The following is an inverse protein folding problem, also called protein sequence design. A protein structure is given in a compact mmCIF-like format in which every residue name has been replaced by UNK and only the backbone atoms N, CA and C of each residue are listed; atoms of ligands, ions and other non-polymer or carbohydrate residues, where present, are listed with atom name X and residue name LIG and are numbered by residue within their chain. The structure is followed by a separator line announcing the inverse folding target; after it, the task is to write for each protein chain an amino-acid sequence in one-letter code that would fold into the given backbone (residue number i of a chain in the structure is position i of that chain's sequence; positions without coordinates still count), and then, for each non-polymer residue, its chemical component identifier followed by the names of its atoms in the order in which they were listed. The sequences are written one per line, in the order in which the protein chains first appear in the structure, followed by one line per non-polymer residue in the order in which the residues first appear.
data_IF_798159205116
#
_entry.id   IF_798159205116
#
_cell.length_a   1.000
_cell.length_b   1.000
_cell.length_c   1.000
_cell.angle_alpha   90.00
_cell.angle_beta   90.00
_cell.angle_gamma   90.00
#
_symmetry.space_group_name_H-M   'P 1'
#
loop_
_entity.id
_entity.type
_entity.pdbx_description
1 polymer ?
#
# COMPACT_ATOMS: atom_id res chain seq x y z
N UNK A 1 -5.35 27.22 19.42
CA UNK A 1 -5.43 26.78 18.44
C UNK A 1 -6.87 26.64 17.60
N UNK A 2 -7.12 26.94 16.38
CA UNK A 2 -8.79 27.04 15.92
C UNK A 2 -8.83 25.91 15.14
N UNK A 3 -7.79 24.79 14.74
CA UNK A 3 -8.16 24.01 13.80
C UNK A 3 -8.57 22.26 14.46
N UNK A 4 -7.87 22.41 15.28
CA UNK A 4 -8.17 21.06 16.66
C UNK A 4 -8.20 21.71 17.97
N UNK A 5 -9.08 20.91 18.67
CA UNK A 5 -9.29 21.22 20.34
C UNK A 5 -8.18 20.61 20.92
N UNK A 6 -7.60 21.40 21.96
CA UNK A 6 -6.43 20.90 22.82
C UNK A 6 -6.61 19.48 23.33
N UNK A 7 -7.58 19.16 23.76
CA UNK A 7 -7.75 17.15 24.09
C UNK A 7 -7.25 16.55 22.83
N UNK A 8 -8.05 16.72 21.81
CA UNK A 8 -7.38 15.82 20.59
C UNK A 8 -6.34 16.17 19.92
N UNK A 9 -5.70 17.49 20.23
CA UNK A 9 -4.42 17.49 19.44
C UNK A 9 -3.36 16.37 20.61
N UNK A 10 -3.63 16.55 21.64
CA UNK A 10 -2.58 15.69 22.93
C UNK A 10 -2.93 14.16 22.52
N UNK A 11 -4.09 13.91 22.07
CA UNK A 11 -4.50 12.61 21.74
C UNK A 11 -3.72 11.95 20.10
N UNK A 12 -3.60 13.09 19.13
CA UNK A 12 -3.28 12.90 17.89
C UNK A 12 -1.19 12.71 18.45
N UNK A 13 -0.84 13.62 19.42
CA UNK A 13 0.47 13.54 19.55
C UNK A 13 0.77 12.47 19.73
N UNK A 14 0.04 12.03 21.41
CA UNK A 14 0.31 10.71 22.20
C UNK A 14 0.46 9.61 21.23
N UNK A 15 -0.95 9.29 20.39
CA UNK A 15 -0.48 8.38 19.27
C UNK A 15 0.50 8.02 18.59
N UNK A 16 1.45 9.35 17.81
CA UNK A 16 2.54 9.39 16.61
C UNK A 16 3.15 9.30 18.19
N UNK A 17 3.60 9.66 19.11
CA UNK A 17 4.60 9.36 20.12
C UNK A 17 4.62 7.43 20.91
N UNK A 18 3.46 7.46 20.85
CA UNK A 18 3.30 6.13 21.35
C UNK A 18 3.68 4.28 19.82
N UNK A 19 3.41 4.76 18.38
CA UNK A 19 3.77 4.39 17.58
C UNK A 19 5.54 4.27 17.49
N UNK A 20 6.07 5.45 16.95
CA UNK A 20 7.31 5.54 17.09
C UNK A 20 7.88 4.91 18.21
N UNK A 21 7.47 4.66 19.76
CA UNK A 21 8.16 4.39 20.78
C UNK A 21 7.98 2.80 20.61
N UNK A 22 6.80 2.04 19.77
CA UNK A 22 6.41 0.68 19.94
C UNK A 22 7.71 0.18 18.46
N UNK A 23 8.56 0.76 17.64
CA UNK A 23 8.88 0.49 16.89
C UNK A 23 8.77 0.87 15.07
N UNK A 24 7.66 1.81 14.90
CA UNK A 24 6.83 2.04 13.94
C UNK A 24 8.05 2.92 13.72
N UNK A 25 8.53 3.52 12.47
CA UNK A 25 9.50 4.70 11.55
C UNK A 25 8.86 5.45 11.22
N UNK A 26 7.75 4.82 10.44
CA UNK A 26 6.94 5.97 9.80
C UNK A 26 5.43 5.89 9.50
N UNK A 27 4.78 6.72 9.69
CA UNK A 27 3.06 6.69 9.85
C UNK A 27 2.72 7.21 8.37
N UNK A 28 1.77 7.09 7.65
CA UNK A 28 1.22 7.50 6.39
C UNK A 28 0.21 8.77 6.59
N UNK A 29 0.22 9.84 6.03
CA UNK A 29 -0.95 11.21 6.95
C UNK A 29 -2.14 10.33 6.45
N UNK A 30 -2.36 9.18 5.51
CA UNK A 30 -3.74 8.68 4.98
C UNK A 30 -4.06 8.18 6.11
N UNK A 31 -3.16 6.67 6.46
CA UNK A 31 -3.40 6.21 7.76
C UNK A 31 -4.18 6.77 8.91
N UNK A 32 -3.25 7.90 9.48
CA UNK A 32 -2.95 8.39 10.31
C UNK A 32 -4.97 9.40 10.80
N UNK A 33 -4.92 10.00 9.58
CA UNK A 33 -5.97 10.72 9.25
C UNK A 33 -7.07 9.37 9.27
N UNK A 34 -7.66 7.90 8.65
CA UNK A 34 -8.38 7.74 9.00
C UNK A 34 -8.48 6.75 10.31
N UNK A 35 -7.38 6.63 10.77
CA UNK A 35 -7.94 6.58 12.33
C UNK A 35 -8.16 7.21 13.35
N UNK A 36 -7.62 8.77 13.13
CA UNK A 36 -8.40 9.54 14.07
C UNK A 36 -9.97 10.48 12.91
N UNK A 37 -10.57 9.93 12.46
CA UNK A 37 -11.69 10.68 11.24
C UNK A 37 -12.74 10.61 12.32
N UNK A 38 -13.42 10.13 13.09
CA UNK A 38 -13.83 10.66 14.04
C UNK A 38 -13.54 11.38 15.04
N UNK A 39 -12.45 11.60 15.28
CA UNK A 39 -12.03 13.14 16.36
C UNK A 39 -12.14 14.39 15.09
N UNK A 40 -11.81 13.90 14.09
CA UNK A 40 -11.37 15.13 13.39
C UNK A 40 -13.00 15.92 13.24
N UNK A 41 -14.19 14.98 13.45
CA UNK A 41 -15.27 15.22 13.03
C UNK A 41 -15.66 16.54 13.84
N UNK A 42 -16.33 17.75 12.81
CA UNK A 42 -16.93 18.85 13.74
C UNK A 42 -15.31 19.66 13.66
N UNK A 43 -13.85 19.51 13.56
CA UNK A 43 -12.96 20.17 13.39
C UNK A 43 -12.67 21.07 11.81
N UNK A 44 -11.57 21.31 11.73
CA UNK A 44 -11.44 21.61 10.56
C UNK A 44 -10.27 20.98 9.83
N UNK A 45 -10.08 19.73 10.02
CA UNK A 45 -9.33 18.52 9.10
C UNK A 45 -9.96 18.09 8.69
N UNK A 46 -10.04 17.92 7.52
CA UNK A 46 -10.63 17.17 6.23
C UNK A 46 -10.17 15.97 5.45
N UNK A 47 -8.64 16.57 5.09
CA UNK A 47 -8.05 15.51 4.58
C UNK A 47 -6.53 15.10 4.92
N UNK A 48 -6.45 14.40 4.37
CA UNK A 48 -4.68 13.90 4.98
C UNK A 48 -3.67 15.06 4.71
N UNK A 49 -4.15 16.20 3.79
CA UNK A 49 -2.36 17.19 3.21
C UNK A 49 -3.28 17.87 4.29
N UNK A 50 -4.56 17.85 4.87
CA UNK A 50 -5.03 19.02 5.81
C UNK A 50 -3.62 18.99 7.21
N UNK A 51 -4.54 17.04 7.51
CA UNK A 51 -3.51 16.66 8.69
C UNK A 51 -2.23 17.25 8.88
N UNK A 52 -1.55 16.54 7.30
CA UNK A 52 0.43 17.07 7.38
C UNK A 52 0.25 18.66 6.81
N UNK A 53 -0.40 19.51 6.80
CA UNK A 53 -0.44 21.03 7.01
C UNK A 53 -0.79 20.85 8.59
N UNK A 54 -0.97 20.59 9.19
CA UNK A 54 -1.62 20.75 10.75
C UNK A 54 -0.36 20.59 11.57
N UNK A 55 0.03 18.98 11.40
CA UNK A 55 1.21 18.57 11.79
C UNK A 55 2.49 19.41 11.56
N UNK A 56 2.65 19.87 10.39
CA UNK A 56 4.06 20.60 9.69
C UNK A 56 4.15 21.95 10.33
N UNK A 57 2.94 22.73 11.36
CA UNK A 57 2.40 23.85 11.95
C UNK A 57 2.65 23.46 13.74
N UNK A 58 2.42 22.14 14.37
CA UNK A 58 2.76 21.98 15.41
C UNK A 58 3.64 21.34 15.40
N UNK A 59 4.77 20.42 14.72
CA UNK A 59 5.80 20.06 14.59
C UNK A 59 6.70 21.06 15.03
N UNK A 60 7.42 20.62 16.44
CA UNK A 60 8.89 21.91 17.03
C UNK A 60 10.14 20.70 16.56
N UNK A 61 10.16 20.17 15.49
CA UNK A 61 11.24 19.39 15.01
C UNK A 61 11.23 17.93 15.17
N UNK A 62 10.47 17.40 15.88
CA UNK A 62 10.46 16.26 16.35
C UNK A 62 10.12 15.50 15.47
N UNK A 63 9.76 15.66 14.21
CA UNK A 63 9.45 14.35 13.68
C UNK A 63 10.07 14.70 12.30
N UNK A 64 10.28 14.16 10.98
CA UNK A 64 10.50 14.73 9.75
C UNK A 64 8.93 14.17 8.69
N UNK A 65 8.42 15.33 8.38
CA UNK A 65 7.71 15.57 7.36
C UNK A 65 7.78 15.16 5.98
N UNK A 66 7.72 13.53 5.43
CA UNK A 66 7.99 13.61 4.07
C UNK A 66 6.57 13.83 3.08
N UNK A 67 6.99 13.55 1.91
CA UNK A 67 6.02 13.89 0.74
C UNK A 67 4.12 13.64 1.56
N UNK A 68 4.21 12.03 1.91
CA UNK A 68 2.81 11.37 2.04
C UNK A 68 3.05 10.83 3.55
N UNK A 69 3.99 10.92 4.65
CA UNK A 69 4.57 9.87 5.64
C UNK A 69 5.25 11.24 6.62
N UNK A 70 4.86 11.10 7.92
CA UNK A 70 5.94 11.31 9.14
C UNK A 70 6.55 10.40 9.15
N UNK A 71 8.03 10.98 9.28
CA UNK A 71 8.66 9.66 9.76
C UNK A 71 9.36 10.20 11.09
N UNK A 72 9.97 8.94 11.89
CA UNK A 72 11.12 9.36 13.41
C UNK A 72 12.42 10.68 12.63
N UNK A 73 13.12 10.12 12.08
CA UNK A 73 13.96 10.31 11.25
C UNK A 73 14.15 10.92 9.54
N UNK A 74 15.31 11.25 9.22
CA UNK A 74 15.29 11.64 7.92
C UNK A 74 16.10 10.43 6.95
N UNK A 75 16.58 9.43 7.65
CA UNK A 75 16.64 7.74 7.57
C UNK A 75 15.93 7.18 6.90
N UNK A 76 14.78 7.36 7.13
CA UNK A 76 13.45 6.50 7.53
C UNK A 76 13.13 6.53 5.36
N UNK A 77 12.85 5.46 5.13
CA UNK A 77 12.29 5.31 3.20
C UNK A 77 11.41 4.44 3.19
N UNK A 78 9.88 4.70 3.45
CA UNK A 78 8.83 3.99 3.00
C UNK A 78 9.23 3.70 1.75
N UNK A 79 9.04 2.27 1.43
CA UNK A 79 8.71 1.52 -0.05
C UNK A 79 7.59 0.58 0.47
N UNK A 80 6.09 0.85 -0.02
CA UNK A 80 4.66 -0.23 0.31
C UNK A 80 5.18 -1.54 -0.36
N UNK A 81 5.82 -1.21 -2.03
CA UNK A 81 6.45 -2.31 -2.55
C UNK A 81 7.10 -3.24 -2.26
N UNK A 82 7.98 -3.15 -0.74
CA UNK A 82 8.78 -3.59 -0.49
C UNK A 82 7.66 -4.84 0.25
N UNK A 83 6.77 -4.00 1.50
CA UNK A 83 6.01 -4.67 2.23
C UNK A 83 4.37 -5.60 1.73
N UNK A 84 4.38 -5.31 0.75
CA UNK A 84 3.36 -5.61 -0.27
C UNK A 84 3.97 -7.11 -0.84
N UNK A 85 5.19 -6.73 -1.09
CA UNK A 85 6.69 -8.16 -1.52
C UNK A 85 6.44 -9.38 -0.48
N UNK A 86 6.82 -8.74 0.56
CA UNK A 86 6.96 -9.75 1.51
C UNK A 86 5.42 -10.12 2.16
N UNK A 87 4.68 -9.73 2.13
CA UNK A 87 3.34 -10.16 2.62
C UNK A 87 2.73 -10.98 1.72
N UNK A 88 3.22 -11.34 -0.12
CA UNK A 88 2.76 -11.95 -1.00
C UNK A 88 3.52 -13.18 -1.04
N UNK A 89 4.59 -13.23 -0.66
CA UNK A 89 5.68 -14.24 -0.67
C UNK A 89 5.07 -15.21 0.77
N UNK A 90 5.19 -14.21 1.77
CA UNK A 90 4.79 -15.45 2.98
C UNK A 90 3.71 -15.57 2.69
N UNK A 91 2.26 -15.55 2.36
CA UNK A 91 1.19 -16.16 1.92
C UNK A 91 1.31 -17.29 0.64
N UNK A 92 2.16 -17.36 0.37
CA UNK A 92 2.40 -18.17 -0.51
C UNK A 92 0.90 -18.74 -2.24
N UNK A 93 0.52 -17.70 -2.37
CA UNK A 93 -0.48 -18.02 -3.12
C UNK A 93 -1.61 -17.07 -3.26
N UNK A 94 -2.27 -16.78 -3.83
CA UNK A 94 -3.18 -15.77 -3.94
C UNK A 94 -4.12 -14.94 -2.95
N UNK A 95 -4.05 -13.85 -2.83
CA UNK A 95 -4.25 -12.48 -1.85
C UNK A 95 -5.17 -11.65 -2.72
N UNK A 96 -6.54 -11.66 -2.10
CA UNK A 96 -7.50 -10.27 -2.35
C UNK A 96 -6.55 -8.99 -1.74
N UNK A 97 -6.96 -8.41 -2.70
CA UNK A 97 -6.83 -7.04 -2.17
C UNK A 97 -7.09 -6.58 -1.02
N UNK A 98 -8.40 -6.51 -0.51
CA UNK A 98 -9.37 -6.15 0.82
C UNK A 98 -8.61 -6.89 1.92
N UNK A 99 -7.88 -7.64 1.73
CA UNK A 99 -7.02 -8.37 2.65
C UNK A 99 -5.71 -8.15 2.76
N UNK A 100 -4.98 -8.12 1.67
CA UNK A 100 -3.69 -6.93 1.93
C UNK A 100 -3.99 -5.64 1.96
N UNK A 101 -4.98 -5.01 1.67
CA UNK A 101 -5.45 -3.51 2.65
C UNK A 101 -5.54 -3.61 4.12
N UNK A 102 -6.10 -4.92 4.65
CA UNK A 102 -6.55 -4.77 5.83
C UNK A 102 -4.93 -5.27 6.88
N UNK A 103 -4.34 -5.84 6.05
CA UNK A 103 -3.46 -6.54 7.28
C UNK A 103 -2.46 -5.59 6.38
N UNK A 104 -2.18 -4.69 5.80
CA UNK A 104 -1.18 -3.51 5.64
C UNK A 104 -1.78 -2.53 5.56
N UNK A 105 -2.57 -2.13 6.90
CA UNK A 105 -4.05 -0.96 7.03
C UNK A 105 -2.80 0.15 7.40
N UNK A 106 -1.65 0.27 7.74
CA UNK A 106 -0.52 1.34 7.88
C UNK A 106 -0.23 2.37 6.78
N UNK A 107 -0.49 1.43 5.58
CA UNK A 107 -0.11 1.93 3.73
C UNK A 107 -1.83 2.42 3.59
N UNK A 108 -1.75 3.38 3.11
CA UNK A 108 -3.05 3.59 2.34
C UNK A 108 -3.30 2.81 1.21
N UNK A 109 -4.72 2.62 1.17
CA UNK A 109 -5.59 1.25 0.43
C UNK A 109 -5.15 1.64 -1.40
N UNK A 110 -5.00 3.04 -1.86
CA UNK A 110 -4.60 3.61 -2.91
C UNK A 110 -3.27 3.64 -3.67
N UNK A 111 -2.60 3.08 -2.58
CA UNK A 111 -0.98 3.06 -3.15
C UNK A 111 -0.68 1.66 -2.61
N UNK A 112 -1.35 0.85 -2.30
CA UNK A 112 -1.06 -0.84 -2.32
C UNK A 112 -1.82 -1.46 -3.32
N UNK A 113 -3.45 -0.43 -4.21
CA UNK A 113 -3.68 -0.64 -5.51
C UNK A 113 -2.42 -0.01 -6.63
N UNK A 114 -1.83 1.18 -6.07
CA UNK A 114 -1.03 1.62 -7.19
C UNK A 114 -0.20 0.57 -7.77
N UNK A 115 1.17 0.30 -6.34
CA UNK A 115 2.07 -0.65 -6.53
C UNK A 115 1.52 -2.03 -7.30
N UNK A 116 0.64 -2.51 -6.78
CA UNK A 116 -0.18 -3.88 -7.39
C UNK A 116 -0.43 -3.37 -8.78
N UNK A 117 -0.61 -2.76 -9.50
CA UNK A 117 -1.08 -2.49 -10.94
C UNK A 117 0.38 -1.83 -11.61
N UNK A 118 1.32 -1.11 -11.03
CA UNK A 118 2.51 -1.01 -11.85
C UNK A 118 3.84 -1.87 -11.44
N UNK A 119 3.66 -2.45 -11.05
CA UNK A 119 4.96 -3.39 -10.37
C UNK A 119 4.38 -4.97 -11.16
N UNK A 120 5.16 -5.09 -12.24
CA UNK A 120 5.53 -6.39 -12.69
C UNK A 120 5.65 -7.49 -11.92
N UNK A 121 5.98 -7.49 -10.54
CA UNK A 121 6.21 -8.64 -9.89
C UNK A 121 4.89 -9.85 -9.39
N UNK A 122 3.84 -8.49 -9.08
CA UNK A 122 3.12 -8.72 -8.65
C UNK A 122 2.00 -9.33 -9.66
N UNK A 123 1.47 -10.82 -9.69
CA UNK A 123 0.80 -11.09 -10.85
C UNK A 123 -0.70 -11.03 -10.30
N UNK A 124 -1.38 -10.47 -11.26
CA UNK A 124 -2.78 -10.26 -10.98
C UNK A 124 -3.66 -11.25 -11.97
N UNK A 125 -4.64 -12.16 -11.00
CA UNK A 125 -5.30 -13.19 -11.51
C UNK A 125 -6.51 -12.30 -11.95
N UNK A 126 -7.48 -12.92 -12.60
CA UNK A 126 -8.95 -13.03 -13.28
C UNK A 126 -9.96 -12.73 -12.26
N UNK A 127 -9.60 -13.09 -10.94
CA UNK A 127 -10.72 -13.12 -9.62
C UNK A 127 -10.35 -11.56 -8.66
N UNK A 128 -9.52 -11.22 -9.62
CA UNK A 128 -8.99 -9.78 -8.65
C UNK A 128 -8.12 -10.11 -7.56
N UNK A 129 -7.93 -11.33 -6.62
CA UNK A 129 -6.23 -11.76 -6.59
C UNK A 129 -4.98 -11.45 -6.89
N UNK A 130 -4.28 -11.32 -6.41
CA UNK A 130 -2.74 -10.82 -6.25
C UNK A 130 -1.54 -11.80 -5.91
N UNK A 131 -0.28 -12.14 -6.83
CA UNK A 131 0.53 -13.00 -5.85
C UNK A 131 1.68 -12.39 -6.34
N UNK A 132 2.76 -13.29 -5.52
CA UNK A 132 3.78 -13.15 -5.79
C UNK A 132 4.25 -13.85 -7.38
N UNK A 133 5.11 -13.35 -8.19
CA UNK A 133 5.72 -14.05 -9.73
C UNK A 133 6.48 -15.08 -9.33
N UNK A 134 7.32 -15.28 -7.90
CA UNK A 134 7.98 -16.67 -7.46
C UNK A 134 6.99 -17.61 -7.22
N UNK A 135 5.73 -17.54 -7.00
CA UNK A 135 4.98 -18.42 -6.49
C UNK A 135 4.21 -18.93 -8.19
N UNK A 136 4.82 -18.64 -8.95
CA UNK A 136 4.06 -18.87 -10.46
C UNK A 136 5.49 -19.91 -10.76
N UNK A 137 4.84 -21.56 -10.99
CA UNK A 137 5.67 -22.37 -11.55
C UNK A 137 5.29 -23.21 -12.66
N UNK A 138 5.92 -22.98 -13.73
CA UNK A 138 4.94 -23.66 -14.64
C UNK A 138 6.33 -24.68 -15.30
N UNK A 139 6.21 -26.05 -15.28
CA UNK A 139 6.62 -27.45 -16.05
C UNK A 139 7.41 -26.61 -17.45
N UNK A 140 8.67 -27.19 -17.49
CA UNK A 140 8.96 -26.93 -19.37
C UNK A 140 8.65 -27.28 -19.48
N UNK A 141 7.06 -28.66 -19.96
CA UNK A 141 5.91 -28.91 -20.86
C UNK A 141 4.95 -27.95 -21.10
N UNK A 142 4.57 -27.20 -19.76
CA UNK A 142 4.23 -25.90 -20.15
C UNK A 142 4.14 -25.29 -20.46
N UNK A 143 5.04 -24.85 -20.61
CA UNK A 143 6.18 -23.47 -21.34
C UNK A 143 6.16 -23.97 -22.90
N UNK A 144 6.61 -25.18 -22.73
CA UNK A 144 6.75 -25.71 -24.28
C UNK A 144 4.78 -25.50 -24.99
N UNK A 145 4.11 -26.25 -24.59
CA UNK A 145 2.76 -25.75 -24.67
C UNK A 145 1.81 -24.77 -25.02
N UNK A 146 2.40 -23.48 -23.85
CA UNK A 146 1.87 -22.37 -23.97
C UNK A 146 2.67 -21.65 -25.02
N UNK A 147 3.57 -22.05 -25.32
CA UNK A 147 4.28 -21.22 -26.62
C UNK A 147 4.43 -21.49 -27.73
N UNK A 148 3.69 -22.45 -27.93
CA UNK A 148 3.30 -23.70 -28.92
C UNK A 148 1.65 -22.88 -29.37
N UNK A 149 1.05 -22.68 -28.10
CA UNK A 149 -0.34 -22.19 -28.90
C UNK A 149 -0.57 -20.33 -29.05
N UNK A 150 0.83 -20.13 -28.70
CA UNK A 150 0.69 -18.60 -28.67
C UNK A 150 1.07 -18.29 -30.65
N UNK A 151 2.20 -19.61 -30.63
CA UNK A 151 2.62 -19.36 -32.13
C UNK A 151 1.32 -19.73 -32.96
N UNK A 152 0.85 -20.84 -32.77
CA UNK A 152 -0.33 -21.56 -33.78
C UNK A 152 -1.62 -20.18 -33.80
N UNK A 153 -1.76 -19.76 -32.94
CA UNK A 153 -3.03 -18.56 -32.52
C UNK A 153 -2.38 -17.44 -33.57
N UNK A 154 -1.34 -16.77 -33.53
CA UNK A 154 -0.95 -16.05 -34.24
C UNK A 154 -0.79 -16.04 -35.43
N UNK A 155 -0.06 -17.32 -36.03
CA UNK A 155 -0.37 -17.84 -37.65
C UNK A 155 -1.67 -17.69 -37.89
N UNK A 156 -2.82 -18.48 -37.10
CA UNK A 156 -3.92 -18.25 -37.69
C UNK A 156 -4.66 -17.35 -37.84
N UNK A 157 -4.54 -16.29 -36.93
CA UNK A 157 -5.62 -14.73 -36.37
C UNK A 157 -4.87 -13.45 -36.50
N UNK A 158 -3.19 -13.87 -36.44
CA UNK A 158 -3.06 -12.58 -35.67
C UNK A 158 -2.83 -12.10 -34.14
N UNK A 159 -3.01 -12.53 -33.67
CA UNK A 159 -3.26 -11.97 -32.47
C UNK A 159 -3.69 -14.15 -31.27
N UNK A 160 -3.69 -13.75 -30.08
CA UNK A 160 -3.92 -14.56 -28.93
C UNK A 160 -4.34 -13.50 -27.93
N UNK A 161 -5.77 -13.91 -26.83
CA UNK A 161 -5.68 -13.47 -25.96
C UNK A 161 -5.59 -13.66 -24.38
N UNK A 162 -5.19 -13.43 -23.89
CA UNK A 162 -5.06 -14.25 -22.29
C UNK A 162 -5.60 -15.05 -21.68
N UNK A 163 -7.24 -14.72 -22.21
CA UNK A 163 -8.20 -15.47 -21.67
C UNK A 163 -8.31 -17.16 -22.52
N UNK A 164 -7.95 -16.99 -23.34
CA UNK A 164 -7.51 -18.45 -24.63
C UNK A 164 -6.67 -19.59 -23.80
N UNK A 165 -5.52 -18.94 -22.90
CA UNK A 165 -4.70 -20.15 -21.92
C UNK A 165 -5.97 -20.28 -20.88
N UNK A 166 -6.81 -20.49 -20.77
CA UNK A 166 -7.34 -21.13 -19.48
C UNK A 166 -8.31 -21.86 -19.64
#
# INVERSE_FOLDING_TARGET
DSMLSQEKKEKLLQYIEDRFSSGCDAIYYGALFTEFEEAFQGERIYTPEMLKTYLSYINKGNYVLQRSYLAKDYTVQMNPEDDIREYLKEAAGPVEVERLAAELSYIPEQKIKFALSTNNDFIWNATGEYFYEDCVHFSNSELEWISQFILDGIEERDFVTGNELV
#
